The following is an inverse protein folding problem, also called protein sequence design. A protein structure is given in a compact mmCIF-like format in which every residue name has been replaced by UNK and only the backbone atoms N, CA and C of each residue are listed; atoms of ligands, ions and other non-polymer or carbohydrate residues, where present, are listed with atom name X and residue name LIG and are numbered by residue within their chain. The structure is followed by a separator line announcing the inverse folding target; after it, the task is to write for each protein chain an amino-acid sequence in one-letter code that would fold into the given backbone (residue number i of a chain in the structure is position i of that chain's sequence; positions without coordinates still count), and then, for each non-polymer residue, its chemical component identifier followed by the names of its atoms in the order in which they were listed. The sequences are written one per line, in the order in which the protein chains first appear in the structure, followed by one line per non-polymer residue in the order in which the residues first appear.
data_IF_531206388236
#
_entry.id   IF_531206388236
#
_cell.length_a   1.000
_cell.length_b   1.000
_cell.length_c   1.000
_cell.angle_alpha   90.00
_cell.angle_beta   90.00
_cell.angle_gamma   90.00
#
_symmetry.space_group_name_H-M   'P 1'
#
loop_
_entity.id
_entity.type
_entity.pdbx_description
1 polymer ?
#
# COMPACT_ATOMS: atom_id res chain seq x y z
N UNK A 1 -5.20 -31.33 -4.61
CA UNK A 1 -5.39 -31.44 -5.76
C UNK A 1 -6.58 -30.91 -6.26
N UNK A 2 -6.65 -29.13 -7.12
CA UNK A 2 -7.79 -28.86 -7.76
C UNK A 2 -8.43 -29.39 -8.98
N UNK A 3 -9.28 -30.42 -8.53
CA UNK A 3 -9.72 -30.84 -10.15
C UNK A 3 -10.34 -30.15 -11.11
N UNK A 4 -9.25 -30.15 -12.32
CA UNK A 4 -9.45 -29.64 -13.70
C UNK A 4 -10.47 -30.24 -14.15
N UNK A 5 -11.30 -29.40 -15.06
CA UNK A 5 -12.68 -29.88 -16.25
C UNK A 5 -11.92 -30.07 -17.25
N UNK A 6 -11.60 -31.21 -18.24
CA UNK A 6 -11.18 -30.97 -19.40
C UNK A 6 -12.25 -31.49 -20.52
N UNK A 7 -13.35 -31.86 -20.39
CA UNK A 7 -14.57 -32.09 -21.23
C UNK A 7 -15.90 -31.73 -21.39
N UNK A 8 -16.41 -32.04 -22.33
CA UNK A 8 -18.01 -31.73 -22.64
C UNK A 8 -18.91 -32.26 -21.57
N UNK A 9 -20.13 -31.32 -21.39
CA UNK A 9 -21.14 -30.98 -20.76
C UNK A 9 -22.28 -32.60 -20.79
N UNK A 10 -22.39 -33.41 -20.02
CA UNK A 10 -23.22 -34.20 -20.39
C UNK A 10 -24.72 -33.80 -19.95
N UNK A 11 -26.12 -34.48 -20.42
CA UNK A 11 -26.89 -33.51 -20.72
C UNK A 11 -27.62 -33.74 -18.76
N UNK A 12 -26.50 -34.72 -18.21
CA UNK A 12 -27.48 -34.97 -16.65
C UNK A 12 -26.72 -34.24 -15.43
N UNK A 13 -25.74 -33.42 -16.15
CA UNK A 13 -25.07 -33.19 -14.94
C UNK A 13 -24.65 -31.33 -15.22
N UNK A 14 -25.49 -30.81 -15.89
CA UNK A 14 -25.01 -29.23 -16.30
C UNK A 14 -26.56 -29.11 -15.33
N UNK A 15 -26.18 -27.86 -15.68
CA UNK A 15 -27.69 -26.58 -14.54
C UNK A 15 -28.16 -25.76 -15.75
N UNK A 16 -29.48 -26.35 -16.52
CA UNK A 16 -30.03 -25.58 -17.36
C UNK A 16 -30.77 -24.38 -17.20
N UNK A 17 -29.98 -23.09 -18.09
CA UNK A 17 -30.14 -21.57 -17.50
C UNK A 17 -31.65 -21.43 -18.14
N UNK A 18 -32.50 -21.43 -18.02
CA UNK A 18 -33.94 -21.23 -17.87
C UNK A 18 -34.44 -19.82 -18.62
N UNK A 19 -33.08 -19.09 -19.12
CA UNK A 19 -33.55 -17.59 -19.48
C UNK A 19 -33.58 -18.28 -21.41
N UNK A 20 -32.81 -19.24 -21.71
CA UNK A 20 -32.28 -19.37 -23.37
C UNK A 20 -33.19 -21.13 -23.69
N UNK A 21 -34.44 -20.81 -24.50
CA UNK A 21 -34.63 -22.16 -24.77
C UNK A 21 -33.72 -22.70 -26.29
N UNK A 22 -33.74 -23.68 -26.61
CA UNK A 22 -33.20 -23.98 -27.97
C UNK A 22 -31.97 -25.10 -27.79
N UNK A 23 -32.11 -25.49 -29.27
CA UNK A 23 -31.09 -26.72 -29.59
C UNK A 23 -29.71 -26.53 -29.94
N UNK A 24 -28.86 -26.92 -28.86
CA UNK A 24 -26.88 -26.65 -29.14
C UNK A 24 -26.82 -25.78 -27.77
N UNK A 25 -27.46 -25.46 -26.68
CA UNK A 25 -26.32 -25.05 -25.28
C UNK A 25 -25.63 -25.29 -24.89
N UNK A 26 -24.71 -24.50 -25.04
CA UNK A 26 -23.21 -25.17 -23.71
C UNK A 26 -23.90 -25.24 -22.46
N UNK A 27 -24.17 -26.04 -21.98
CA UNK A 27 -24.28 -26.90 -20.62
C UNK A 27 -23.34 -26.43 -19.68
N UNK A 28 -23.10 -25.55 -18.72
CA UNK A 28 -21.76 -25.41 -17.94
C UNK A 28 -22.21 -26.66 -16.53
N UNK A 29 -20.92 -27.74 -16.39
CA UNK A 29 -20.85 -27.90 -14.99
C UNK A 29 -21.03 -27.57 -13.67
N UNK A 30 -21.38 -28.35 -12.88
CA UNK A 30 -21.19 -27.08 -11.45
C UNK A 30 -19.92 -27.11 -10.99
N UNK A 31 -18.95 -27.98 -11.38
CA UNK A 31 -17.50 -27.06 -11.05
C UNK A 31 -17.19 -26.13 -12.25
N UNK A 32 -17.64 -25.91 -13.22
CA UNK A 32 -16.96 -25.01 -14.05
C UNK A 32 -18.03 -23.30 -13.42
N UNK A 33 -19.06 -23.90 -13.49
CA UNK A 33 -20.11 -22.85 -12.60
C UNK A 33 -19.24 -22.65 -11.31
N UNK A 34 -19.39 -23.05 -10.70
CA UNK A 34 -18.43 -23.02 -9.44
C UNK A 34 -17.43 -21.66 -9.28
N UNK A 35 -16.30 -22.24 -10.59
CA UNK A 35 -14.82 -21.51 -10.38
C UNK A 35 -15.24 -20.23 -10.95
N UNK A 36 -16.59 -20.01 -11.75
CA UNK A 36 -16.50 -18.74 -12.94
C UNK A 36 -17.53 -18.04 -11.51
N UNK A 37 -18.09 -18.39 -10.47
CA UNK A 37 -18.66 -17.77 -9.56
C UNK A 37 -17.75 -17.36 -8.71
N UNK A 38 -16.58 -18.19 -8.27
CA UNK A 38 -15.81 -17.88 -7.58
C UNK A 38 -14.65 -16.79 -7.91
N UNK A 39 -14.71 -16.80 -9.44
CA UNK A 39 -13.91 -15.62 -9.96
C UNK A 39 -14.20 -14.47 -9.88
N UNK A 40 -15.74 -14.14 -10.44
CA UNK A 40 -16.26 -13.34 -10.15
C UNK A 40 -16.26 -12.37 -9.03
N UNK A 41 -16.20 -13.44 -7.52
CA UNK A 41 -16.36 -12.77 -6.58
C UNK A 41 -14.88 -12.27 -6.45
N UNK A 42 -14.06 -12.79 -6.78
CA UNK A 42 -12.52 -12.33 -6.43
C UNK A 42 -12.37 -11.34 -7.14
N UNK A 43 -13.03 -10.91 -8.43
CA UNK A 43 -12.72 -9.51 -9.01
C UNK A 43 -13.39 -8.90 -8.51
N UNK A 44 -14.48 -9.01 -7.79
CA UNK A 44 -15.25 -7.79 -7.17
C UNK A 44 -14.34 -7.40 -6.00
N UNK A 45 -14.43 -8.58 -5.17
CA UNK A 45 -13.06 -8.36 -4.11
C UNK A 45 -12.14 -7.12 -4.12
N UNK A 46 -11.61 -7.56 -5.30
CA UNK A 46 -10.01 -6.59 -5.62
C UNK A 46 -10.67 -5.45 -6.21
N UNK A 47 -11.75 -5.12 -6.84
CA UNK A 47 -12.25 -3.83 -6.90
C UNK A 47 -12.99 -3.15 -6.02
N UNK A 48 -13.24 -3.94 -4.60
CA UNK A 48 -13.86 -3.08 -3.45
C UNK A 48 -12.65 -2.85 -2.64
N UNK A 49 -11.28 -3.48 -2.60
CA UNK A 49 -10.37 -3.30 -2.22
C UNK A 49 -9.76 -2.11 -2.61
N UNK A 50 -9.49 -1.68 -3.78
CA UNK A 50 -9.05 -0.69 -4.39
C UNK A 50 -9.59 0.21 -4.20
N UNK A 51 -11.03 0.84 -4.24
CA UNK A 51 -11.72 1.51 -3.82
C UNK A 51 -11.78 2.02 -2.43
N UNK A 52 -11.42 0.95 -1.49
CA UNK A 52 -11.24 1.34 0.18
C UNK A 52 -9.62 1.69 0.11
N UNK A 53 -8.83 1.65 -0.56
CA UNK A 53 -7.30 2.24 -0.84
C UNK A 53 -7.04 3.61 -0.85
N UNK A 54 -7.97 3.66 -2.05
CA UNK A 54 -8.16 5.09 -2.40
C UNK A 54 -9.16 5.99 -1.33
N UNK A 55 -10.28 6.02 -0.36
CA UNK A 55 -10.84 6.25 0.48
C UNK A 55 -9.79 6.24 1.53
N UNK A 56 -9.06 5.38 1.84
CA UNK A 56 -7.86 5.53 3.01
C UNK A 56 -6.81 6.37 2.53
N UNK A 57 -6.61 6.56 1.24
CA UNK A 57 -5.43 7.05 0.86
C UNK A 57 -5.82 8.97 1.29
N UNK A 58 -7.24 9.30 0.44
CA UNK A 58 -7.66 10.49 0.45
C UNK A 58 -7.91 11.18 2.02
N UNK A 59 -8.39 9.97 3.22
CA UNK A 59 -8.81 10.52 4.71
C UNK A 59 -7.38 10.43 5.12
N UNK A 60 -6.35 9.56 4.77
CA UNK A 60 -4.74 10.15 5.10
C UNK A 60 -4.21 11.63 4.88
N UNK A 61 -4.55 11.90 3.40
CA UNK A 61 -3.66 13.48 3.06
C UNK A 61 -4.75 14.02 3.85
N UNK A 62 -5.72 14.50 4.08
CA UNK A 62 -6.69 15.10 5.03
C UNK A 62 -5.99 15.13 6.39
N UNK A 63 -5.66 13.98 6.91
CA UNK A 63 -5.13 14.10 8.18
C UNK A 63 -3.59 15.09 8.60
N UNK A 64 -3.05 14.43 7.31
CA UNK A 64 -1.81 14.24 7.24
C UNK A 64 -1.36 15.72 5.94
N UNK A 65 -1.19 16.53 6.08
CA UNK A 65 -1.35 17.79 4.96
C UNK A 65 0.53 17.51 4.26
N UNK A 66 0.68 17.73 3.51
CA UNK A 66 1.89 17.59 2.74
C UNK A 66 2.85 18.86 3.20
N UNK A 67 4.33 18.14 3.26
CA UNK A 67 5.42 19.13 3.74
C UNK A 67 6.43 18.75 2.43
N UNK A 68 6.41 20.66 2.48
CA UNK A 68 7.60 20.68 1.38
C UNK A 68 9.13 20.24 1.66
N UNK A 69 9.90 20.33 0.65
CA UNK A 69 11.21 19.65 0.72
C UNK A 69 11.95 20.83 1.29
N UNK A 70 13.25 20.65 1.72
CA UNK A 70 14.07 21.88 2.69
C UNK A 70 13.53 21.86 4.24
N UNK A 71 12.30 21.47 4.59
CA UNK A 71 12.06 21.47 6.17
C UNK A 71 12.19 20.70 6.86
N UNK A 72 12.69 21.35 8.09
CA UNK A 72 13.40 20.62 9.23
C UNK A 72 12.17 19.75 9.66
N UNK A 73 12.22 18.19 10.20
CA UNK A 73 11.36 17.41 10.65
C UNK A 73 12.08 16.75 12.01
N UNK A 74 11.27 16.17 12.75
CA UNK A 74 11.59 15.63 13.78
C UNK A 74 11.28 14.31 14.47
N UNK A 75 11.97 13.05 13.83
CA UNK A 75 11.74 11.57 14.19
C UNK A 75 11.55 11.36 15.24
N UNK A 76 10.36 10.70 16.02
CA UNK A 76 11.09 9.90 17.67
C UNK A 76 11.69 8.86 16.87
N UNK A 77 12.17 8.30 18.49
CA UNK A 77 12.53 7.17 17.85
C UNK A 77 11.84 6.16 19.15
N UNK A 78 11.79 5.22 19.00
CA UNK A 78 10.31 4.34 19.91
C UNK A 78 11.71 3.98 20.90
N UNK A 79 11.02 3.43 22.62
CA UNK A 79 11.77 3.48 23.36
C UNK A 79 12.56 2.13 23.50
N UNK A 80 12.19 0.96 22.39
CA UNK A 80 12.55 -0.21 22.65
C UNK A 80 14.21 0.18 21.97
N UNK A 81 14.05 0.46 20.95
CA UNK A 81 15.41 0.94 20.51
C UNK A 81 16.51 2.51 21.21
N UNK A 82 15.79 2.76 22.26
CA UNK A 82 16.25 3.71 22.96
C UNK A 82 16.80 3.40 24.13
N UNK A 83 18.41 3.82 24.68
CA UNK A 83 18.77 3.68 26.17
C UNK A 83 18.31 4.75 27.20
N UNK A 84 18.45 4.16 28.12
CA UNK A 84 17.90 5.41 29.04
C UNK A 84 18.37 7.01 28.67
N UNK A 85 19.65 7.23 28.72
CA UNK A 85 20.38 8.47 28.21
C UNK A 85 20.06 8.98 26.83
N UNK A 86 19.86 8.07 25.24
CA UNK A 86 19.72 8.53 24.53
C UNK A 86 18.99 9.76 23.99
N UNK A 87 18.74 9.96 22.87
CA UNK A 87 18.30 11.12 22.02
C UNK A 87 16.73 10.84 21.70
N UNK A 88 15.29 11.16 22.20
CA UNK A 88 14.32 10.81 22.04
C UNK A 88 13.63 10.92 20.77
N UNK A 89 14.56 11.54 19.74
CA UNK A 89 14.15 12.26 18.70
C UNK A 89 15.28 12.39 18.02
N UNK A 90 15.77 12.42 16.54
CA UNK A 90 16.28 12.75 15.54
C UNK A 90 15.60 14.03 14.52
N UNK A 91 16.54 14.88 14.32
CA UNK A 91 16.11 15.64 14.07
C UNK A 91 16.78 15.71 11.87
N UNK A 92 16.37 15.72 10.64
CA UNK A 92 16.19 15.38 9.44
C UNK A 92 15.81 16.50 8.81
N UNK A 93 16.06 16.70 7.70
CA UNK A 93 15.45 17.78 6.52
C UNK A 93 14.90 16.72 5.27
N UNK A 94 13.59 17.65 4.76
CA UNK A 94 13.19 16.57 3.83
C UNK A 94 13.82 16.70 2.62
N UNK A 95 14.66 15.76 2.05
CA UNK A 95 14.91 15.82 0.45
C UNK A 95 13.98 15.55 -0.55
N UNK A 96 13.25 14.92 -0.48
CA UNK A 96 12.45 14.75 -1.75
C UNK A 96 11.18 13.63 -1.33
N UNK A 97 10.42 13.88 -1.95
CA UNK A 97 9.10 12.99 -2.11
C UNK A 97 8.98 12.24 -3.11
N UNK A 98 8.23 10.94 -2.51
CA UNK A 98 8.00 9.98 -3.64
C UNK A 98 6.51 9.89 -4.12
N UNK A 99 6.28 9.06 -5.28
CA UNK A 99 5.01 9.28 -6.04
C UNK A 99 4.05 8.05 -5.09
N UNK A 100 4.34 7.77 -3.98
CA UNK A 100 3.30 6.97 -2.85
C UNK A 100 3.09 7.76 -1.57
N UNK A 101 4.20 8.83 -1.43
CA UNK A 101 3.39 10.05 -0.57
C UNK A 101 4.52 9.63 0.48
N UNK A 102 5.30 8.89 0.29
CA UNK A 102 6.23 8.84 1.20
C UNK A 102 7.56 10.34 1.09
N UNK A 103 8.48 10.21 2.30
CA UNK A 103 9.56 11.70 2.44
C UNK A 103 10.67 10.53 1.96
N UNK A 104 11.55 11.04 1.58
CA UNK A 104 13.42 10.84 1.80
C UNK A 104 13.74 11.46 2.89
N UNK A 105 14.32 11.41 3.64
CA UNK A 105 14.86 12.19 4.84
C UNK A 105 16.12 12.25 4.97
N UNK A 106 17.11 13.40 5.44
CA UNK A 106 18.39 13.32 5.40
C UNK A 106 18.84 13.81 6.88
N UNK A 107 19.75 13.71 7.53
CA UNK A 107 20.00 14.27 8.66
C UNK A 107 21.80 14.75 8.28
N UNK A 108 22.55 15.20 9.67
CA UNK A 108 23.91 15.88 9.32
C UNK A 108 24.60 14.88 9.16
N UNK A 109 24.16 12.82 9.36
CA UNK A 109 25.15 12.17 9.60
C UNK A 109 24.70 11.27 8.05
N UNK A 110 23.96 11.90 7.73
CA UNK A 110 23.53 10.97 6.00
C UNK A 110 22.01 11.04 5.60
N UNK A 111 21.57 10.14 4.94
CA UNK A 111 20.53 9.97 4.12
C UNK A 111 20.22 9.03 4.43
N UNK A 112 18.81 8.47 5.44
CA UNK A 112 18.14 7.28 5.91
C UNK A 112 17.96 6.86 4.91
N UNK A 113 18.10 5.43 5.41
CA UNK A 113 17.91 4.15 4.17
C UNK A 113 16.22 3.95 3.98
N UNK A 114 15.57 4.22 4.80
CA UNK A 114 14.26 4.28 5.15
C UNK A 114 13.33 5.55 4.62
N UNK A 115 11.71 4.85 4.03
CA UNK A 115 10.97 6.29 3.53
C UNK A 115 10.19 6.17 4.51
N UNK A 116 10.17 7.30 4.70
CA UNK A 116 8.83 7.37 5.74
C UNK A 116 7.48 8.64 5.59
N UNK A 117 6.30 8.02 6.23
CA UNK A 117 5.23 8.77 5.78
C UNK A 117 5.18 9.82 6.62
N UNK A 118 4.62 10.30 6.82
CA UNK A 118 3.76 11.51 6.75
C UNK A 118 3.66 11.50 8.42
N UNK A 119 3.07 10.60 8.91
CA UNK A 119 2.42 10.29 10.27
C UNK A 119 3.50 9.58 11.07
N UNK A 120 5.14 9.79 10.53
CA UNK A 120 6.00 8.95 11.62
C UNK A 120 7.00 10.69 11.81
N UNK A 121 6.70 11.22 11.63
CA UNK A 121 7.52 12.52 11.86
C UNK A 121 6.82 13.70 12.09
N UNK A 122 7.41 14.72 12.67
CA UNK A 122 6.92 16.03 13.26
C UNK A 122 7.28 17.13 12.25
N UNK A 123 6.69 18.14 11.64
CA UNK A 123 6.90 18.89 10.84
C UNK A 123 7.76 19.88 12.47
N UNK A 124 9.09 20.87 12.18
CA UNK A 124 9.22 21.72 13.13
C UNK A 124 8.95 22.82 12.18
N UNK A 125 8.84 24.28 12.96
CA UNK A 125 8.66 25.52 13.16
C UNK A 125 10.40 26.24 12.26
N UNK A 126 10.96 26.02 12.73
CA UNK A 126 12.13 26.22 12.85
C UNK A 126 12.88 25.51 12.14
N UNK A 127 13.78 26.62 11.04
CA UNK A 127 14.84 25.59 10.36
C UNK A 127 16.22 25.01 10.90
N UNK A 128 16.45 24.04 11.26
CA UNK A 128 17.53 23.53 12.41
C UNK A 128 18.70 22.84 10.83
N UNK A 129 18.36 22.27 10.18
CA UNK A 129 19.32 21.46 8.79
C UNK A 129 18.54 22.02 7.38
N UNK A 130 19.38 22.45 6.69
CA UNK A 130 18.95 22.52 5.30
C UNK A 130 19.83 21.18 4.05
N UNK A 131 19.41 21.39 3.14
CA UNK A 131 19.46 20.25 2.53
C UNK A 131 21.45 19.98 1.99
N UNK A 132 22.08 21.28 2.04
CA UNK A 132 23.27 21.26 1.86
C UNK A 132 24.00 20.65 3.24
N UNK A 133 23.28 20.96 4.28
CA UNK A 133 24.00 20.00 5.74
C UNK A 133 24.18 18.53 5.57
N UNK A 134 23.71 17.82 4.03
CA UNK A 134 23.35 16.39 4.08
C UNK A 134 24.70 15.76 3.36
N UNK A 135 25.43 14.94 3.83
CA UNK A 135 26.23 14.46 3.72
C UNK A 135 25.23 12.96 2.20
N UNK A 136 25.96 13.04 1.08
CA UNK A 136 25.34 11.75 0.31
C UNK A 136 25.79 10.19 0.76
N UNK A 137 25.60 9.91 1.77
CA UNK A 137 26.04 8.48 2.73
C UNK A 137 24.15 8.37 3.23
N UNK A 138 24.37 6.89 2.55
CA UNK A 138 23.04 6.24 3.13
C UNK A 138 23.79 5.42 4.91
N UNK A 139 22.20 5.51 5.63
CA UNK A 139 22.77 5.50 6.91
C UNK A 139 21.34 4.50 7.75
N UNK A 140 21.14 3.65 8.41
CA UNK A 140 20.56 2.94 8.89
C UNK A 140 19.95 4.30 9.88
N UNK A 141 18.43 4.16 10.34
CA UNK A 141 17.80 4.58 11.74
C UNK A 141 18.53 3.53 12.86
#
# INVERSE_FOLDING_TARGET
MRKSCDMFVHEICGEINHKEEGYGKNVLCNICKKNMDQKIQRDEAKKYLEKQEKKMLAVSKAKHPNVEEGVTVRIKVPEVDRAKTDACSILAVVLSKTEHFFYKLGTKTGILKQLYAKSEFSVLKQRFLTKEDVPAVKIPL
#
